data_IF_034292611192
#
_entry.id   IF_034292611192
#
_cell.length_a   1.000
_cell.length_b   1.000
_cell.length_c   1.000
_cell.angle_alpha   90.00
_cell.angle_beta   90.00
_cell.angle_gamma   90.00
#
_symmetry.space_group_name_H-M   'P 1'
#
loop_
_entity.id
_entity.type
_entity.pdbx_description
1 polymer ?
#
# COMPACT_ATOMS: atom_id res chain seq x y z
N UNK A 1 25.48 7.82 -26.63
CA UNK A 1 26.19 7.40 -25.59
C UNK A 1 24.63 7.81 -24.15
N UNK A 2 24.17 7.04 -23.69
CA UNK A 2 23.34 7.36 -23.04
C UNK A 2 23.81 8.90 -22.06
N UNK A 3 23.03 9.72 -21.59
CA UNK A 3 23.19 10.82 -20.87
C UNK A 3 23.45 10.60 -19.69
N UNK A 4 24.64 10.30 -18.91
CA UNK A 4 25.37 10.35 -17.30
C UNK A 4 24.50 11.34 -16.50
N UNK A 5 23.25 11.25 -15.56
CA UNK A 5 22.66 11.80 -15.21
C UNK A 5 24.02 12.46 -13.64
N UNK A 6 23.61 13.17 -13.13
CA UNK A 6 24.63 14.17 -12.21
C UNK A 6 23.80 13.47 -11.05
N UNK A 7 24.46 12.83 -9.70
CA UNK A 7 23.73 12.37 -8.78
C UNK A 7 23.52 13.53 -7.34
N UNK A 8 24.43 14.80 -7.85
CA UNK A 8 22.95 16.18 -6.66
C UNK A 8 22.77 16.84 -7.58
N UNK A 9 22.93 16.41 -8.46
CA UNK A 9 21.26 17.19 -9.23
C UNK A 9 20.13 16.48 -9.60
N UNK A 10 20.13 15.03 -9.46
CA UNK A 10 19.18 14.19 -8.97
C UNK A 10 18.50 14.43 -7.67
N UNK A 11 19.18 14.70 -6.87
CA UNK A 11 19.03 15.03 -5.08
C UNK A 11 18.33 16.44 -4.86
N UNK A 12 19.10 17.44 -6.04
CA UNK A 12 18.67 18.69 -5.92
C UNK A 12 16.61 18.43 -6.72
N UNK A 13 17.06 17.83 -7.34
CA UNK A 13 15.45 17.62 -8.00
C UNK A 13 14.41 16.98 -7.33
N UNK A 14 14.97 15.92 -6.61
CA UNK A 14 13.99 14.76 -5.53
C UNK A 14 14.01 16.05 -4.44
N UNK A 15 14.79 16.68 -3.84
CA UNK A 15 13.71 17.81 -2.66
C UNK A 15 13.49 19.20 -3.34
N UNK A 16 13.42 19.34 -4.59
CA UNK A 16 11.94 20.17 -5.15
C UNK A 16 11.53 19.40 -5.24
N UNK A 17 10.84 18.44 -5.64
CA UNK A 17 10.03 17.48 -5.75
C UNK A 17 9.35 17.47 -4.66
N UNK A 18 9.53 16.81 -3.55
CA UNK A 18 9.08 16.61 -2.21
C UNK A 18 8.43 17.91 -1.63
N UNK A 19 9.43 19.03 -1.54
CA UNK A 19 9.09 20.69 -0.97
C UNK A 19 8.12 21.29 -1.52
N UNK A 20 7.77 20.76 -3.00
CA UNK A 20 7.07 21.72 -4.34
C UNK A 20 7.27 23.30 -3.99
N UNK A 21 8.79 23.30 -3.96
CA UNK A 21 8.97 24.99 -3.67
C UNK A 21 10.78 25.36 -3.72
N UNK A 22 10.99 26.03 -4.34
CA UNK A 22 12.60 26.26 -5.11
C UNK A 22 12.98 26.83 -3.69
N UNK A 23 12.82 27.80 -2.97
CA UNK A 23 12.92 28.35 -1.86
C UNK A 23 13.14 27.27 -0.58
N UNK A 24 11.93 26.55 -0.21
CA UNK A 24 11.96 25.64 0.86
C UNK A 24 13.07 23.97 0.46
N UNK A 25 13.42 23.99 -0.98
CA UNK A 25 14.53 22.84 -1.12
C UNK A 25 15.64 23.80 -0.93
N UNK A 26 15.86 25.27 -1.08
CA UNK A 26 17.12 25.79 -0.67
C UNK A 26 17.82 25.82 0.31
N UNK A 27 16.95 26.24 1.16
CA UNK A 27 17.17 25.99 2.55
C UNK A 27 16.99 24.19 3.14
N UNK A 28 16.91 23.27 2.61
CA UNK A 28 17.04 22.15 2.91
C UNK A 28 18.00 21.71 2.73
N UNK A 29 18.74 22.15 1.47
CA UNK A 29 20.29 21.69 0.71
C UNK A 29 21.44 22.61 1.20
N UNK A 30 20.86 23.82 2.29
CA UNK A 30 21.94 24.67 2.29
C UNK A 30 22.69 25.60 1.26
N UNK A 31 21.48 25.70 -0.08
CA UNK A 31 22.30 26.60 -1.19
C UNK A 31 21.49 27.52 -1.02
N UNK A 32 21.90 28.43 -2.49
CA UNK A 32 20.90 29.52 -2.44
C UNK A 32 20.04 29.17 -3.35
N UNK A 33 18.94 30.04 -3.66
CA UNK A 33 17.62 29.55 -4.81
C UNK A 33 18.10 29.63 -6.01
N UNK A 34 19.46 30.90 -6.60
CA UNK A 34 19.74 30.53 -8.08
C UNK A 34 20.39 29.38 -8.42
N UNK A 35 20.84 28.98 -7.39
CA UNK A 35 22.02 27.36 -7.21
C UNK A 35 20.74 26.59 -7.67
N UNK A 36 20.18 26.04 -6.50
CA UNK A 36 19.10 24.79 -7.10
C UNK A 36 18.13 25.40 -8.42
N UNK A 37 17.60 26.20 -8.51
CA UNK A 37 17.52 26.60 -10.22
C UNK A 37 18.42 25.95 -11.04
N UNK A 38 19.62 26.60 -10.83
CA UNK A 38 20.45 26.02 -12.25
C UNK A 38 20.73 24.57 -12.12
N UNK A 39 20.57 23.65 -10.87
CA UNK A 39 21.02 22.79 -10.52
C UNK A 39 19.83 21.91 -11.58
N UNK A 40 18.57 22.13 -11.25
CA UNK A 40 17.51 21.72 -11.84
C UNK A 40 17.52 22.02 -13.23
N UNK A 41 17.59 23.26 -13.92
CA UNK A 41 17.61 23.43 -15.43
C UNK A 41 19.11 22.57 -16.19
N UNK A 42 20.18 22.43 -15.30
CA UNK A 42 20.99 21.47 -16.03
C UNK A 42 19.95 19.79 -15.63
N UNK A 43 20.15 19.69 -14.85
CA UNK A 43 19.25 18.08 -14.96
C UNK A 43 18.33 17.70 -16.10
N UNK A 44 17.57 18.97 -16.19
CA UNK A 44 16.41 19.35 -17.57
C UNK A 44 17.37 19.00 -18.98
N UNK A 45 17.89 20.10 -18.59
CA UNK A 45 19.24 19.91 -20.38
C UNK A 45 19.41 18.57 -20.33
N UNK A 46 20.35 17.69 -19.60
CA UNK A 46 20.49 16.46 -19.21
C UNK A 46 20.15 15.56 -19.93
N UNK A 47 18.66 15.56 -19.22
CA UNK A 47 17.78 14.68 -19.51
C UNK A 47 16.87 14.64 -21.46
N UNK A 48 17.08 16.02 -21.71
CA UNK A 48 16.57 16.29 -22.84
C UNK A 48 14.92 17.20 -22.64
N UNK A 49 14.47 16.79 -21.33
CA UNK A 49 13.16 17.53 -21.20
C UNK A 49 12.77 17.92 -20.04
N UNK A 50 11.71 18.99 -20.04
CA UNK A 50 11.10 19.37 -18.22
C UNK A 50 10.84 18.40 -17.45
N UNK A 51 10.92 18.78 -16.43
CA UNK A 51 10.64 17.68 -15.48
C UNK A 51 9.76 18.76 -14.50
N UNK A 52 9.81 19.81 -14.42
CA UNK A 52 8.46 20.80 -13.68
C UNK A 52 7.88 21.88 -14.68
N UNK A 53 6.89 21.69 -14.28
CA UNK A 53 5.91 23.01 -14.59
C UNK A 53 5.64 24.13 -12.83
N UNK A 54 6.22 25.40 -13.61
CA UNK A 54 5.44 26.58 -12.81
C UNK A 54 4.46 26.83 -12.60
N UNK A 55 3.51 26.97 -11.35
CA UNK A 55 2.25 27.96 -11.37
C UNK A 55 2.54 28.58 -9.94
N UNK A 56 1.39 29.29 -9.55
CA UNK A 56 1.72 30.69 -8.99
C UNK A 56 1.38 29.82 -7.71
N UNK A 57 1.33 28.29 -7.34
CA UNK A 57 1.89 27.50 -5.92
C UNK A 57 3.23 27.19 -5.65
N UNK A 58 3.95 26.80 -6.54
CA UNK A 58 5.12 26.48 -6.99
C UNK A 58 5.47 25.63 -7.72
N UNK A 59 6.46 24.32 -7.50
CA UNK A 59 6.64 23.43 -8.56
C UNK A 59 6.22 22.34 -8.70
N UNK A 60 5.79 22.01 -10.23
CA UNK A 60 4.98 20.69 -10.03
C UNK A 60 5.33 19.52 -10.94
N UNK A 61 5.45 18.26 -10.74
CA UNK A 61 6.41 17.74 -11.74
C UNK A 61 5.32 17.33 -13.50
N UNK A 62 6.19 17.27 -14.19
CA UNK A 62 5.60 16.86 -15.42
C UNK A 62 5.33 15.48 -15.18
N UNK A 63 5.08 14.68 -16.67
CA UNK A 63 4.97 13.03 -16.34
C UNK A 63 6.66 12.69 -16.29
N UNK A 64 7.61 13.43 -17.46
CA UNK A 64 8.78 12.73 -17.46
C UNK A 64 9.73 13.16 -15.80
N UNK A 65 9.23 14.06 -15.10
CA UNK A 65 9.03 14.64 -13.83
C UNK A 65 8.86 13.24 -12.39
N UNK A 66 7.86 12.43 -12.52
CA UNK A 66 7.04 11.74 -12.15
C UNK A 66 8.37 10.29 -12.19
N UNK A 67 8.34 9.81 -13.57
CA UNK A 67 8.93 9.09 -14.18
C UNK A 67 10.56 8.88 -12.90
N UNK A 68 11.03 10.15 -13.40
CA UNK A 68 12.79 10.54 -12.52
C UNK A 68 12.62 10.75 -11.46
N UNK A 69 11.51 10.54 -10.61
CA UNK A 69 11.68 11.16 -9.30
C UNK A 69 11.74 9.67 -8.50
N UNK A 70 11.08 8.65 -9.19
CA UNK A 70 10.98 7.17 -9.14
C UNK A 70 12.37 6.73 -8.79
N UNK A 71 13.34 6.94 -9.70
CA UNK A 71 14.83 6.69 -10.17
C UNK A 71 15.54 7.83 -9.31
N UNK A 72 15.14 8.98 -8.99
CA UNK A 72 16.57 9.69 -8.00
C UNK A 72 15.76 9.54 -6.18
N UNK A 73 15.01 8.77 -6.31
CA UNK A 73 14.70 8.24 -4.95
C UNK A 73 15.70 6.99 -4.35
N UNK A 74 15.29 6.12 -5.59
CA UNK A 74 16.15 4.59 -5.53
C UNK A 74 18.18 4.82 -5.52
N UNK A 75 18.47 6.11 -5.99
CA UNK A 75 19.83 6.17 -6.46
C UNK A 75 20.33 7.07 -5.38
N UNK A 76 19.09 7.77 -4.47
CA UNK A 76 19.48 8.29 -3.00
C UNK A 76 19.61 7.14 -2.07
N UNK A 77 18.69 6.08 -2.39
CA UNK A 77 18.71 5.11 -0.93
C UNK A 77 20.22 4.01 -1.36
N UNK A 78 20.08 3.88 -2.39
CA UNK A 78 21.45 3.55 -2.70
C UNK A 78 22.81 3.80 -2.35
N UNK A 79 23.00 5.39 -2.51
CA UNK A 79 23.64 6.26 -1.99
C UNK A 79 23.92 6.20 -0.34
N UNK A 80 22.65 6.24 0.02
CA UNK A 80 22.94 6.40 1.87
C UNK A 80 23.62 4.56 2.24
N UNK A 81 22.72 3.47 1.80
CA UNK A 81 23.42 2.21 1.86
C UNK A 81 24.32 1.93 1.71
N UNK A 82 25.57 2.89 0.93
CA UNK A 82 27.16 2.55 0.29
C UNK A 82 27.52 3.36 1.44
N UNK A 83 27.26 4.38 1.82
CA UNK A 83 27.47 5.12 2.74
C UNK A 83 27.13 4.77 4.11
N UNK A 84 26.78 3.97 4.47
CA UNK A 84 26.57 3.35 5.77
C UNK A 84 27.54 1.71 5.60
N UNK A 85 27.20 1.55 4.85
CA UNK A 85 27.84 0.30 4.37
C UNK A 85 29.36 0.77 4.61
N UNK A 86 30.12 2.01 3.86
CA UNK A 86 31.88 2.00 3.61
C UNK A 86 31.74 3.03 5.05
N UNK A 87 31.08 2.88 6.14
CA UNK A 87 31.87 3.89 7.45
C UNK A 87 31.38 2.68 8.19
N UNK A 88 31.76 1.86 8.19
CA UNK A 88 32.00 0.68 9.37
C UNK A 88 32.39 1.15 10.44
N UNK A 89 31.57 1.19 11.40
CA UNK A 89 31.37 0.77 12.46
C UNK A 89 30.09 -0.10 13.26
N UNK A 90 30.11 -0.89 13.41
CA UNK A 90 28.84 -1.80 13.83
C UNK A 90 27.40 -2.31 13.37
N UNK A 91 26.67 -3.06 13.80
CA UNK A 91 24.97 -4.20 12.84
C UNK A 91 24.22 -2.99 13.10
N UNK A 92 24.46 -1.57 12.31
CA UNK A 92 23.40 -0.35 12.13
C UNK A 92 22.48 -1.05 10.92
N UNK A 93 21.59 -1.74 10.96
CA UNK A 93 20.53 -2.11 10.38
C UNK A 93 20.15 -0.74 9.21
N UNK A 94 19.77 -1.02 7.69
CA UNK A 94 19.46 0.09 7.12
C UNK A 94 17.62 0.61 7.88
N UNK A 95 17.45 1.66 7.44
CA UNK A 95 15.94 2.22 7.20
C UNK A 95 15.41 1.23 6.49
N UNK A 96 14.08 0.43 7.46
CA UNK A 96 13.02 -0.44 6.90
C UNK A 96 11.62 0.11 6.39
N UNK A 97 11.49 0.86 5.15
CA UNK A 97 10.61 1.71 4.68
C UNK A 97 9.16 1.08 3.56
N UNK A 98 8.04 0.75 4.24
CA UNK A 98 7.28 0.09 3.61
C UNK A 98 5.77 0.59 3.75
N UNK A 99 4.82 0.23 2.82
CA UNK A 99 3.60 0.37 2.42
C UNK A 99 2.80 -0.99 2.62
N UNK A 100 1.28 -0.69 3.35
CA UNK A 100 0.10 -1.79 2.95
C UNK A 100 -0.99 -1.18 3.24
N UNK A 101 -2.04 -2.30 2.29
CA UNK A 101 -3.38 -2.02 2.61
C UNK A 101 -3.86 -2.03 4.11
N UNK A 102 -4.71 -1.40 4.47
CA UNK A 102 -5.60 -1.22 5.80
C UNK A 102 -5.57 -2.80 6.26
N UNK A 103 -5.89 -4.47 5.44
CA UNK A 103 -6.06 -5.17 6.10
C UNK A 103 -4.57 -5.64 6.39
N UNK A 104 -3.42 -5.61 5.30
CA UNK A 104 -1.97 -6.21 5.39
C UNK A 104 -1.01 -5.51 6.81
N UNK A 105 -1.78 -4.06 6.38
CA UNK A 105 -1.27 -3.53 7.82
C UNK A 105 -1.61 -3.84 9.22
N UNK A 106 -2.90 -4.03 9.51
CA UNK A 106 -3.24 -4.58 10.72
C UNK A 106 -3.43 -6.13 11.32
N UNK A 107 -3.18 -6.67 10.56
CA UNK A 107 -3.05 -8.48 10.47
C UNK A 107 -1.83 -9.10 9.76
N UNK A 108 -1.12 -9.08 8.76
CA UNK A 108 0.11 -9.36 8.75
C UNK A 108 1.35 -9.00 8.64
N UNK A 109 1.56 -7.29 8.82
CA UNK A 109 2.81 -6.78 8.75
C UNK A 109 2.92 -6.87 10.41
N UNK A 110 2.00 -6.94 11.44
CA UNK A 110 2.72 -7.39 12.94
C UNK A 110 3.72 -8.37 13.25
N UNK A 111 3.08 -9.25 12.30
CA UNK A 111 3.27 -11.16 12.60
C UNK A 111 4.81 -11.18 11.86
N UNK A 112 4.98 -10.56 10.40
CA UNK A 112 6.23 -10.02 9.86
C UNK A 112 7.38 -9.72 10.98
N UNK A 113 6.96 -8.43 11.15
CA UNK A 113 7.61 -7.40 12.06
C UNK A 113 8.43 -8.42 13.44
N UNK A 114 6.94 -9.12 13.70
CA UNK A 114 7.72 -9.74 15.44
C UNK A 114 9.04 -10.57 14.82
N UNK A 115 8.79 -11.25 14.04
CA UNK A 115 10.03 -12.50 13.40
C UNK A 115 11.08 -12.04 13.04
N UNK A 116 10.85 -10.66 11.91
CA UNK A 116 12.12 -10.14 11.82
C UNK A 116 12.99 -9.57 12.48
N UNK A 117 12.31 -8.60 13.50
CA UNK A 117 12.89 -8.05 14.35
C UNK A 117 13.62 -8.86 15.88
N UNK A 118 13.29 -9.94 15.65
CA UNK A 118 14.11 -10.98 16.81
C UNK A 118 15.65 -11.35 16.08
N UNK A 119 15.76 -11.19 14.93
CA UNK A 119 16.96 -11.29 14.02
C UNK A 119 17.53 -10.45 13.68
N UNK A 120 16.53 -8.91 13.78
CA UNK A 120 17.33 -8.34 13.04
C UNK A 120 17.11 -6.54 13.99
N UNK A 121 17.93 -5.93 13.72
CA UNK A 121 17.76 -4.55 14.21
C UNK A 121 17.67 -3.60 13.22
N UNK A 122 16.93 -3.09 12.36
CA UNK A 122 17.00 -1.96 11.58
C UNK A 122 17.17 -0.66 12.38
N UNK A 123 17.73 0.16 11.72
CA UNK A 123 17.89 1.71 11.92
C UNK A 123 16.28 2.21 12.66
N UNK A 124 15.49 2.46 11.75
CA UNK A 124 14.23 2.62 11.97
C UNK A 124 13.29 1.67 11.20
N UNK A 125 11.89 1.82 11.30
CA UNK A 125 10.83 0.92 10.69
C UNK A 125 9.74 2.11 10.62
N UNK A 126 9.12 1.88 9.50
CA UNK A 126 8.17 3.23 9.11
C UNK A 126 7.21 2.36 7.84
N UNK A 127 6.14 2.24 8.57
CA UNK A 127 4.55 1.80 7.94
C UNK A 127 3.52 2.52 7.14
N UNK A 128 3.69 3.15 5.91
CA UNK A 128 2.61 3.93 5.42
C UNK A 128 1.53 2.81 5.21
N UNK A 129 0.02 3.03 5.84
CA UNK A 129 -0.86 2.42 5.63
C UNK A 129 -2.03 3.16 4.75
N UNK A 130 -2.72 2.44 3.59
CA UNK A 130 -3.37 3.29 2.41
C UNK A 130 -4.25 2.33 1.92
N UNK A 131 -5.21 2.46 0.54
CA UNK A 131 -5.80 1.70 0.28
C UNK A 131 -4.98 0.87 -1.17
N UNK A 132 -5.30 0.26 -1.31
CA UNK A 132 -4.84 -0.60 -2.58
C UNK A 132 -4.05 -0.11 -3.55
N UNK A 133 -4.82 0.88 -3.96
CA UNK A 133 -4.58 1.94 -5.21
C UNK A 133 -3.41 3.48 -4.55
N UNK A 134 -3.57 3.50 -3.41
CA UNK A 134 -2.79 4.50 -2.67
C UNK A 134 -1.16 3.68 -2.20
N UNK A 135 -1.36 2.62 -2.21
CA UNK A 135 -0.17 1.61 -1.60
C UNK A 135 0.71 1.84 -3.45
N UNK A 136 -0.10 0.87 -4.53
CA UNK A 136 0.47 1.01 -5.54
C UNK A 136 1.05 2.56 -6.16
N UNK A 137 0.23 3.39 -6.18
CA UNK A 137 0.88 4.72 -6.41
C UNK A 137 2.34 4.80 -5.64
N UNK A 138 2.09 4.75 -4.55
CA UNK A 138 3.33 4.92 -3.94
C UNK A 138 4.13 4.33 -4.23
N UNK A 139 4.43 3.07 -4.42
CA UNK A 139 5.52 2.56 -4.54
C UNK A 139 5.54 2.48 -5.74
N UNK A 140 4.87 3.03 -7.28
CA UNK A 140 5.41 3.34 -8.73
C UNK A 140 5.99 4.47 -8.55
N UNK A 141 5.22 6.01 -7.49
CA UNK A 141 6.34 6.64 -7.51
C UNK A 141 7.44 7.04 -6.63
N UNK A 142 8.10 6.03 -6.05
CA UNK A 142 9.16 5.71 -5.61
C UNK A 142 9.43 6.41 -3.95
N UNK A 143 8.12 6.57 -3.56
CA UNK A 143 7.29 7.13 -2.29
C UNK A 143 8.14 6.07 -1.15
N UNK A 144 7.43 4.87 -1.45
CA UNK A 144 7.99 3.77 -0.76
C UNK A 144 8.85 2.88 -1.33
N UNK A 145 9.93 2.19 -0.88
CA UNK A 145 10.69 1.00 -1.74
C UNK A 145 9.81 -0.01 -2.06
N UNK A 146 8.79 -0.54 -1.39
CA UNK A 146 8.06 -1.80 -1.56
C UNK A 146 6.90 -1.36 -0.89
N UNK A 147 5.60 -1.94 -1.08
CA UNK A 147 4.56 -2.69 -0.26
C UNK A 147 3.81 -3.46 -0.03
N UNK A 148 2.60 -3.71 0.72
CA UNK A 148 2.13 -5.15 0.08
C UNK A 148 0.55 -4.80 0.16
N UNK A 149 -0.08 -5.22 -0.22
CA UNK A 149 -1.50 -4.84 -0.60
C UNK A 149 -2.41 -6.34 -0.81
N UNK A 150 -3.48 -6.19 -1.02
CA UNK A 150 -4.55 -7.12 -2.04
C UNK A 150 -5.43 -6.57 -2.84
N UNK A 151 -6.30 -7.54 -4.07
CA UNK A 151 -6.72 -6.89 -5.01
C UNK A 151 -6.73 -6.95 -6.57
N UNK A 152 -7.49 -6.98 -7.53
CA UNK A 152 -6.88 -7.07 -9.28
C UNK A 152 -6.09 -5.90 -9.52
N UNK A 153 -6.28 -4.56 -8.48
CA UNK A 153 -5.78 -3.62 -9.32
C UNK A 153 -3.69 -3.88 -10.42
N UNK A 154 -4.09 -3.12 -10.97
CA UNK A 154 -2.42 -3.23 -12.04
C UNK A 154 -2.01 -1.77 -12.65
N UNK A 155 -0.47 -1.34 -11.88
CA UNK A 155 0.09 0.02 -12.73
C UNK A 155 0.88 -0.48 -13.45
N UNK A 156 1.16 0.03 -14.57
CA UNK A 156 2.49 0.11 -15.48
C UNK A 156 3.88 0.07 -14.72
N UNK A 157 4.62 -0.52 -14.73
CA UNK A 157 5.89 -0.75 -13.91
C UNK A 157 5.80 -0.71 -12.35
N UNK A 158 5.09 -1.28 -11.74
CA UNK A 158 5.25 -2.31 -10.90
C UNK A 158 4.74 -3.87 -10.99
N UNK A 159 5.17 -4.40 -10.16
CA UNK A 159 5.15 -5.72 -10.16
C UNK A 159 4.58 -6.45 -9.10
N UNK A 160 3.13 -6.98 -8.95
CA UNK A 160 3.13 -7.81 -8.02
C UNK A 160 2.80 -8.95 -7.82
N UNK A 161 3.78 -9.78 -6.87
CA UNK A 161 4.32 -11.08 -6.41
C UNK A 161 3.11 -11.95 -5.30
N UNK A 162 2.39 -12.83 -5.62
CA UNK A 162 1.93 -13.09 -4.48
C UNK A 162 2.34 -14.01 -3.56
N UNK A 163 1.81 -13.61 -2.45
CA UNK A 163 2.57 -14.11 -1.08
C UNK A 163 1.83 -15.16 -0.22
N UNK A 164 0.46 -14.26 -0.03
CA UNK A 164 -0.22 -15.41 0.93
C UNK A 164 -1.66 -15.41 0.26
N UNK A 165 -1.93 -16.37 0.77
CA UNK A 165 -3.79 -16.64 0.30
C UNK A 165 -4.27 -16.47 1.51
N UNK A 166 -5.51 -15.64 0.81
CA UNK A 166 -6.60 -14.92 1.69
C UNK A 166 -7.90 -15.66 1.38
N UNK A 167 -8.98 -15.66 1.91
CA UNK A 167 -10.97 -15.94 2.22
C UNK A 167 -11.09 -14.46 2.34
N UNK A 168 -12.01 -13.79 1.91
CA UNK A 168 -13.13 -12.88 2.01
C UNK A 168 -14.43 -13.90 2.27
N UNK A 169 -14.88 -13.61 3.65
CA UNK A 169 -16.39 -13.95 3.86
C UNK A 169 -17.11 -12.92 3.92
N UNK A 170 -18.77 -13.01 3.89
CA UNK A 170 -19.58 -12.53 4.17
C UNK A 170 -20.11 -12.58 5.60
N UNK A 171 -20.36 -11.76 6.56
CA UNK A 171 -19.78 -12.18 8.26
C UNK A 171 -21.23 -10.79 8.25
N UNK A 172 -21.85 -11.19 9.73
CA UNK A 172 -23.11 -10.58 10.66
C UNK A 172 -22.65 -10.98 11.81
N UNK A 173 -23.06 -10.24 12.44
CA UNK A 173 -23.32 -10.18 13.98
C UNK A 173 -24.22 -11.01 14.39
N UNK A 174 -24.03 -11.84 15.51
CA UNK A 174 -24.36 -13.29 15.92
C UNK A 174 -25.94 -12.61 17.10
N UNK A 175 -25.54 -11.55 17.65
CA UNK A 175 -26.30 -10.44 17.98
C UNK A 175 -27.04 -9.67 17.67
N UNK A 176 -27.31 -9.44 15.97
CA UNK A 176 -27.56 -8.56 15.33
C UNK A 176 -29.01 -8.89 14.84
N UNK A 177 -29.83 -7.93 14.22
CA UNK A 177 -30.71 -8.24 13.44
C UNK A 177 -31.43 -9.13 13.18
N UNK A 178 -32.77 -9.88 13.94
CA UNK A 178 -33.34 -10.70 13.29
C UNK A 178 -33.51 -11.04 11.19
N UNK A 179 -33.70 -9.99 11.04
CA UNK A 179 -33.43 -9.79 9.45
C UNK A 179 -32.63 -10.02 9.01
N UNK A 180 -31.15 -10.02 9.47
CA UNK A 180 -30.14 -10.10 9.06
C UNK A 180 -29.99 -11.79 8.88
N UNK A 181 -29.98 -12.50 10.27
CA UNK A 181 -29.77 -13.73 10.47
C UNK A 181 -30.58 -14.77 9.58
N UNK A 182 -31.63 -14.51 8.40
CA UNK A 182 -32.46 -14.90 7.76
C UNK A 182 -31.77 -15.36 6.53
N UNK A 183 -30.40 -14.68 5.91
CA UNK A 183 -29.86 -14.23 5.05
C UNK A 183 -28.70 -15.50 5.19
N UNK A 184 -29.07 -16.62 3.69
CA UNK A 184 -28.25 -17.66 3.18
C UNK A 184 -28.17 -18.11 2.01
N UNK A 185 -28.66 -16.29 1.31
CA UNK A 185 -28.13 -16.74 -0.32
C UNK A 185 -27.73 -15.49 -0.73
N UNK A 186 -27.38 -15.91 -2.03
CA UNK A 186 -26.61 -13.81 -2.99
C UNK A 186 -28.54 -13.11 -3.09
N UNK A 187 -29.31 -13.90 -3.51
CA UNK A 187 -30.54 -13.13 -3.46
C UNK A 187 -30.77 -12.32 -2.25
N UNK A 188 -30.74 -13.18 -1.13
CA UNK A 188 -30.95 -12.50 0.14
C UNK A 188 -30.42 -11.32 0.72
N UNK A 189 -28.80 -11.78 0.00
CA UNK A 189 -27.78 -10.25 0.47
C UNK A 189 -28.01 -9.28 -0.67
N UNK A 190 -28.47 -9.50 -1.83
CA UNK A 190 -28.61 -8.68 -2.59
C UNK A 190 -29.70 -7.58 -1.88
N UNK A 191 -30.62 -7.87 -0.86
CA UNK A 191 -31.87 -6.48 -0.41
C UNK A 191 -30.93 -6.65 1.09
N UNK A 192 -30.04 -7.41 1.41
CA UNK A 192 -29.22 -6.76 2.98
C UNK A 192 -28.79 -4.86 2.63
N UNK A 193 -28.76 -4.59 3.99
CA UNK A 193 -27.94 -3.26 3.91
C UNK A 193 -26.37 -4.07 3.85
N UNK A 194 -25.78 -3.66 3.15
CA UNK A 194 -24.60 -4.02 3.32
C UNK A 194 -23.22 -2.63 3.82
N UNK A 195 -22.09 -3.30 4.36
CA UNK A 195 -21.27 -2.12 4.31
C UNK A 195 -19.74 -2.80 3.62
N UNK A 196 -19.43 -1.52 3.11
CA UNK A 196 -18.78 -1.57 1.58
C UNK A 196 -17.35 -0.79 2.18
N UNK A 197 -16.10 -1.36 1.75
CA UNK A 197 -14.99 -0.82 1.78
C UNK A 197 -15.42 0.83 0.92
N UNK A 198 -14.11 1.62 0.38
CA UNK A 198 -14.11 2.99 -0.11
C UNK A 198 -13.74 2.39 -1.61
N UNK A 199 -13.65 3.20 -2.73
CA UNK A 199 -13.46 3.63 -3.85
C UNK A 199 -11.86 3.39 -3.28
N UNK A 200 -10.99 2.67 -4.53
CA UNK A 200 -9.86 2.28 -4.51
C UNK A 200 -9.01 0.78 -3.42
N UNK A 201 -10.42 0.48 -3.09
CA UNK A 201 -10.14 -0.43 -1.91
C UNK A 201 -9.75 -1.50 -2.97
N UNK A 202 -8.54 -2.78 -2.41
CA UNK A 202 -8.66 -4.07 -2.91
C UNK A 202 -9.83 -4.92 -2.90
N UNK A 203 -10.01 -5.14 -1.55
CA UNK A 203 -11.25 -5.55 -0.77
C UNK A 203 -12.66 -5.29 -1.80
N UNK A 204 -12.78 -4.16 -1.61
CA UNK A 204 -13.96 -3.83 -2.63
C UNK A 204 -14.24 -4.54 -4.03
N UNK A 205 -12.70 -3.79 -4.98
CA UNK A 205 -12.95 -4.81 -6.31
C UNK A 205 -13.05 -6.35 -6.57
N UNK A 206 -12.35 -6.61 -5.02
CA UNK A 206 -12.35 -8.36 -5.28
C UNK A 206 -13.92 -8.92 -5.10
N UNK A 207 -14.57 -8.04 -4.09
CA UNK A 207 -16.25 -8.30 -3.76
C UNK A 207 -17.12 -7.78 -4.78
N UNK A 208 -16.69 -6.88 -5.65
CA UNK A 208 -17.52 -6.80 -6.98
C UNK A 208 -17.52 -7.63 -8.16
N UNK A 209 -16.05 -7.92 -8.17
CA UNK A 209 -15.89 -8.87 -9.42
C UNK A 209 -16.48 -10.22 -9.20
N UNK A 210 -16.67 -10.70 -7.60
CA UNK A 210 -17.20 -12.00 -7.31
C UNK A 210 -18.29 -12.09 -7.61
N UNK A 211 -19.03 -10.82 -7.27
CA UNK A 211 -21.07 -10.30 -7.06
C UNK A 211 -20.89 -10.48 -9.29
N UNK A 212 -20.17 -10.17 -9.69
CA UNK A 212 -20.05 -10.46 -11.32
C UNK A 212 -20.20 -11.77 -11.64
N UNK A 213 -19.53 -12.71 -11.09
CA UNK A 213 -19.18 -14.17 -11.70
C UNK A 213 -20.85 -14.76 -11.31
N UNK A 214 -20.70 -14.54 -10.20
CA UNK A 214 -22.22 -15.05 -9.62
C UNK A 214 -23.86 -14.29 -10.07
N UNK A 215 -23.44 -13.17 -11.12
CA UNK A 215 -24.55 -12.49 -11.83
C UNK A 215 -25.12 -11.44 -10.94
N UNK A 216 -25.14 -11.50 -9.86
CA UNK A 216 -25.52 -10.65 -8.73
C UNK A 216 -25.22 -9.16 -8.80
N UNK A 217 -26.21 -8.16 -9.25
CA UNK A 217 -25.93 -6.86 -9.33
C UNK A 217 -26.33 -6.19 -8.30
N UNK A 218 -24.82 -6.15 -7.09
CA UNK A 218 -24.81 -5.33 -6.00
C UNK A 218 -23.86 -4.44 -5.91
N UNK A 219 -24.16 -3.33 -6.23
CA UNK A 219 -23.00 -2.14 -5.56
C UNK A 219 -23.50 -1.43 -4.28
N UNK A 220 -22.34 -0.39 -3.95
CA UNK A 220 -23.29 0.37 -2.92
C UNK A 220 -24.32 1.32 -3.48
N UNK A 221 -25.20 1.13 -2.27
CA UNK A 221 -26.67 1.87 -2.73
C UNK A 221 -27.59 2.35 -1.55
N UNK A 222 -28.39 3.15 -1.83
CA UNK A 222 -28.81 4.19 -0.23
C UNK A 222 -29.11 2.90 0.44
N UNK A 223 -28.96 3.74 2.00
CA UNK A 223 -29.27 2.49 3.02
C UNK A 223 -27.42 1.75 3.24
N UNK A 224 -26.80 1.91 2.45
CA UNK A 224 -25.59 0.92 2.74
C UNK A 224 -24.60 1.97 3.52
N UNK A 225 -23.31 1.06 4.41
CA UNK A 225 -22.68 2.07 4.79
C UNK A 225 -21.15 1.95 3.75
N UNK A 226 -20.25 3.00 3.55
CA UNK A 226 -19.05 2.79 2.86
C UNK A 226 -18.15 3.41 3.91
N UNK A 227 -17.22 2.92 4.16
CA UNK A 227 -15.96 2.88 5.30
C UNK A 227 -14.72 2.61 4.81
N UNK A 228 -14.07 3.78 5.30
CA UNK A 228 -12.23 3.40 4.62
C UNK A 228 -11.63 2.65 5.07
N UNK A 229 -11.79 1.83 6.07
CA UNK A 229 -10.98 1.13 7.31
C UNK A 229 -11.45 -0.18 7.72
N UNK A 230 -10.75 -1.07 7.64
CA UNK A 230 -11.47 -2.79 7.81
C UNK A 230 -11.63 -2.92 9.19
N UNK A 231 -11.27 -2.25 10.02
CA UNK A 231 -11.84 -2.05 11.55
C UNK A 231 -12.97 -1.27 11.65
N UNK A 232 -12.95 -0.76 11.48
CA UNK A 232 -14.56 0.64 11.17
C UNK A 232 -15.43 -0.87 10.84
N UNK A 233 -15.53 -1.20 9.45
CA UNK A 233 -16.54 -2.12 9.05
C UNK A 233 -16.60 -3.06 10.26
N UNK A 234 -15.50 -3.59 10.58
CA UNK A 234 -15.94 -4.94 11.38
C UNK A 234 -16.58 -4.70 12.62
N UNK A 235 -16.17 -3.24 13.71
CA UNK A 235 -17.17 -2.84 14.33
C UNK A 235 -18.39 -2.35 14.20
N UNK A 236 -18.69 -1.95 12.74
CA UNK A 236 -20.32 -1.84 12.61
C UNK A 236 -20.60 -2.78 12.04
N UNK A 237 -20.41 -3.92 11.63
CA UNK A 237 -20.83 -5.35 11.86
C UNK A 237 -21.32 -6.00 13.01
N UNK A 238 -20.16 -5.71 13.59
CA UNK A 238 -20.44 -6.10 15.51
C UNK A 238 -21.51 -5.40 15.79
N UNK A 239 -21.53 -4.23 15.29
CA UNK A 239 -22.69 -3.63 15.96
C UNK A 239 -24.62 -3.54 15.52
N UNK A 240 -24.24 -4.75 14.60
CA UNK A 240 -25.77 -4.87 14.10
C UNK A 240 -25.92 -3.81 12.52
N UNK A 241 -25.23 -3.39 12.34
CA UNK A 241 -25.68 -2.19 11.26
C UNK A 241 -25.54 -2.67 9.71
N UNK A 242 -25.32 -3.72 9.11
CA UNK A 242 -25.15 -4.70 8.17
C UNK A 242 -24.47 -6.10 8.28
N UNK A 243 -23.96 -6.16 6.87
CA UNK A 243 -23.25 -7.69 6.81
C UNK A 243 -21.86 -7.01 5.75
N UNK A 244 -20.99 -7.23 6.33
CA UNK A 244 -19.37 -6.82 6.04
C UNK A 244 -18.55 -8.28 5.16
N UNK A 245 -18.09 -7.65 4.30
CA UNK A 245 -17.09 -8.69 3.69
C UNK A 245 -15.55 -8.66 4.24
N UNK A 246 -15.03 -9.24 5.55
CA UNK A 246 -14.19 -9.23 5.69
C UNK A 246 -13.22 -10.45 5.42
N UNK A 247 -12.17 -10.12 5.88
CA UNK A 247 -10.58 -11.64 5.49
C UNK A 247 -11.05 -12.33 6.73
N UNK A 248 -10.42 -13.50 6.60
CA UNK A 248 -10.14 -14.40 7.89
C UNK A 248 -9.04 -14.09 8.50
N UNK A 249 -8.08 -12.89 7.95
CA UNK A 249 -7.28 -12.80 9.05
C UNK A 249 -7.88 -11.84 9.81
N UNK A 250 -8.73 -11.14 9.29
CA UNK A 250 -9.27 -9.95 10.21
C UNK A 250 -10.60 -10.38 11.63
N UNK A 251 -10.70 -11.59 11.43
CA UNK A 251 -11.68 -11.87 12.02
C UNK A 251 -11.60 -13.09 12.85
N UNK A 252 -10.51 -14.27 13.25
CA UNK A 252 -10.57 -14.89 13.63
C UNK A 252 -10.92 -15.06 15.01
N UNK A 253 -10.46 -13.64 16.35
CA UNK A 253 -10.92 -13.65 17.38
C UNK A 253 -12.35 -13.60 17.60
N UNK A 254 -12.81 -12.84 16.48
CA UNK A 254 -14.61 -12.67 16.69
C UNK A 254 -15.32 -13.72 16.52
N UNK A 255 -14.71 -14.71 15.20
CA UNK A 255 -15.36 -16.07 15.24
C UNK A 255 -15.14 -17.19 16.44
N UNK A 256 -13.94 -16.73 17.20
CA UNK A 256 -13.88 -17.68 17.79
C UNK A 256 -14.07 -17.29 19.32
N UNK A 257 -14.59 -16.24 19.15
CA UNK A 257 -15.45 -15.68 20.75
C UNK A 257 -16.92 -15.72 20.15
N UNK A 258 -17.61 -16.60 18.85
CA UNK A 258 -18.64 -16.49 18.25
C UNK A 258 -19.48 -14.98 18.50
N UNK A 259 -19.14 -13.81 18.43
CA UNK A 259 -19.64 -12.61 18.52
C UNK A 259 -19.71 -12.26 16.78
N UNK A 260 -18.88 -13.08 15.88
CA UNK A 260 -19.20 -12.96 14.26
C UNK A 260 -20.09 -14.12 13.91
N UNK A 261 -20.93 -14.73 13.05
CA UNK A 261 -20.62 -15.86 12.23
C UNK A 261 -20.67 -15.10 10.81
N UNK A 262 -19.99 -16.20 9.75
CA UNK A 262 -19.97 -16.71 8.40
C UNK A 262 -21.24 -16.78 7.95
N UNK A 263 -21.59 -16.46 6.71
CA UNK A 263 -22.60 -16.13 6.11
C UNK A 263 -22.90 -17.28 5.16
N UNK A 264 -23.23 -18.61 5.27
CA UNK A 264 -22.86 -19.55 4.27
C UNK A 264 -23.55 -19.35 2.85
N UNK A 265 -22.65 -18.68 2.30
CA UNK A 265 -22.83 -18.57 0.26
C UNK A 265 -22.28 -19.41 -0.44
N UNK A 266 -22.67 -20.82 -0.56
CA UNK A 266 -22.34 -21.76 -1.32
C UNK A 266 -22.00 -21.46 -2.61
N UNK A 267 -22.51 -20.56 -3.59
CA UNK A 267 -22.16 -20.44 -4.67
C UNK A 267 -21.26 -18.71 -4.92
N UNK A 268 -20.81 -18.29 -3.41
CA UNK A 268 -19.98 -16.91 -3.76
C UNK A 268 -18.51 -17.43 -3.18
N UNK A 269 -17.84 -17.80 -3.63
CA UNK A 269 -16.48 -18.16 -2.79
C UNK A 269 -15.35 -16.81 -3.06
N UNK A 270 -14.71 -16.55 -2.35
CA UNK A 270 -13.79 -15.00 -2.59
C UNK A 270 -12.63 -15.46 -1.95
N UNK A 271 -11.80 -15.76 -3.11
CA UNK A 271 -9.96 -15.60 -2.65
C UNK A 271 -9.25 -14.92 -3.05
N UNK A 272 -8.41 -14.50 -2.36
CA UNK A 272 -7.66 -13.35 -3.08
C UNK A 272 -6.23 -13.57 -2.37
N UNK A 273 -4.89 -13.22 -3.27
CA UNK A 273 -3.91 -12.94 -2.56
C UNK A 273 -3.36 -11.62 -1.54
N UNK A 274 -2.89 -11.95 -0.76
CA UNK A 274 -1.80 -10.76 -0.49
C UNK A 274 -0.68 -10.84 -1.55
N UNK A 275 -0.03 -9.41 -1.95
CA UNK A 275 1.20 -9.54 -3.13
C UNK A 275 2.14 -8.10 -2.36
N UNK A 276 3.01 -8.94 -2.48
CA UNK A 276 4.50 -7.80 -2.35
C UNK A 276 4.29 -6.58 -4.00
N UNK A 277 4.39 -5.51 -3.88
CA UNK A 277 4.35 -4.69 -4.87
C UNK A 277 5.81 -3.82 -4.59
N UNK A 278 6.22 -4.06 -5.93
CA UNK A 278 7.21 -3.71 -6.10
C UNK A 278 7.70 -3.13 -7.41
N UNK A 279 8.32 -1.64 -7.55
CA UNK A 279 8.54 -0.98 -8.84
C UNK A 279 9.82 -1.67 -9.65
N UNK A 280 9.21 -0.98 -10.92
CA UNK A 280 10.31 -1.85 -11.83
C UNK A 280 11.81 -1.51 -11.67
N UNK A 281 12.51 -1.18 -10.98
CA UNK A 281 13.84 -0.83 -10.71
C UNK A 281 14.33 -1.53 -10.06
N UNK A 282 13.97 -2.92 -9.15
CA UNK A 282 14.65 -3.46 -8.46
C UNK A 282 14.90 -2.91 -6.89
N UNK A 283 14.53 -3.54 -5.89
CA UNK A 283 14.55 -3.40 -4.28
C UNK A 283 16.38 -3.10 -3.66
N UNK A 284 16.77 -2.54 -3.32
CA UNK A 284 17.60 -2.65 -2.38
C UNK A 284 18.06 -1.80 -0.67
N UNK A 285 18.81 -2.25 -0.27
CA UNK A 285 18.96 -2.01 1.02
C UNK A 285 18.22 -3.28 2.09
N UNK A 286 17.78 -2.28 3.06
CA UNK A 286 16.79 -3.18 4.03
C UNK A 286 15.38 -3.77 3.58
N UNK A 287 15.18 -3.09 2.63
CA UNK A 287 13.93 -3.73 2.53
C UNK A 287 14.36 -4.70 1.62
N UNK A 288 14.57 -4.89 0.74
CA UNK A 288 15.37 -6.21 -0.04
C UNK A 288 15.56 -7.17 0.89
N UNK A 289 16.43 -7.00 1.78
CA UNK A 289 16.44 -8.23 3.36
C UNK A 289 15.03 -8.95 3.89
N UNK A 290 14.49 -7.24 4.01
CA UNK A 290 13.18 -7.82 4.44
C UNK A 290 12.04 -8.67 3.62
N UNK A 291 12.06 -8.38 2.88
CA UNK A 291 11.74 -8.86 1.32
C UNK A 291 12.30 -10.80 1.34
N UNK A 292 13.71 -10.60 1.55
CA UNK A 292 14.01 -11.87 1.01
C UNK A 292 13.76 -12.68 2.70
N UNK A 293 13.76 -12.08 3.74
CA UNK A 293 13.50 -12.67 4.87
C UNK A 293 11.67 -13.08 5.08
N UNK A 294 11.21 -12.29 4.79
CA UNK A 294 9.78 -12.41 4.83
C UNK A 294 9.34 -13.78 3.68
N UNK A 295 9.31 -13.52 2.75
CA UNK A 295 9.07 -15.22 1.75
C UNK A 295 9.60 -16.28 2.52
N UNK A 296 10.93 -16.10 2.98
CA UNK A 296 11.35 -17.29 3.88
C UNK A 296 10.28 -17.77 5.23
N UNK A 297 9.39 -17.03 5.40
CA UNK A 297 8.76 -16.99 6.85
C UNK A 297 7.13 -16.52 6.78
N UNK A 298 6.81 -17.09 5.70
CA UNK A 298 5.23 -17.04 5.40
C UNK A 298 4.15 -16.89 6.94
N UNK A 299 3.78 -15.83 7.61
CA UNK A 299 2.76 -16.29 8.62
C UNK A 299 1.74 -17.14 8.09
N UNK A 300 1.58 -17.46 9.36
CA UNK A 300 -0.16 -18.69 9.32
C UNK A 300 -1.17 -18.53 9.84
N UNK A 301 -2.42 -18.25 9.51
CA UNK A 301 -3.50 -18.52 10.19
C UNK A 301 -3.63 -19.65 11.34
N UNK A 302 -3.74 -18.78 12.92
CA UNK A 302 -3.99 -20.03 13.85
C UNK A 302 -5.16 -19.99 14.29
N UNK A 303 -6.09 -21.42 13.86
CA UNK A 303 -6.93 -21.48 13.88
C UNK A 303 -7.48 -22.03 15.63
#
# INVERSE_FOLDING_TARGET
MTPCLDPRRLETFRVVADVGQISGAARLLNLSQPAVTAQVRMLEAQAGRSLFIRHAGGMRLTDAGRDLLGYARRIHDLLEEAGARSAQEGPAGGELHLAASTTVAAHIMPLLFQGYLEQRSPRSLRLEVGNTEEVLAWVREGRVPIGMAEGLARAPGVSMDPFLQDELVAVRSTEGPARLAAIRSCAGLAQAPLIWREEGSGTRAVVERAFQRVRLRRGPREGDLVLSDTEAIKTSVLAGLGIGFLSRWSIQRELMHRELEVIPLPDLTIRRSFSWIQGGGGLAGEAQTFLRWARGHPPTLRY
#
